data_IF_336759641251
#
_entry.id   IF_336759641251
#
_cell.length_a   1.000
_cell.length_b   1.000
_cell.length_c   1.000
_cell.angle_alpha   90.00
_cell.angle_beta   90.00
_cell.angle_gamma   90.00
#
_symmetry.space_group_name_H-M   'P 1'
#
loop_
_entity.id
_entity.type
_entity.pdbx_description
1 polymer ?
#
# COMPACT_ATOMS: atom_id res chain seq x y z
N UNK A 1 -23.67 4.46 21.72
CA UNK A 1 -23.36 3.99 20.52
C UNK A 1 -23.84 2.91 19.84
N UNK A 2 -24.70 2.44 19.17
CA UNK A 2 -25.52 1.48 18.68
C UNK A 2 -24.74 0.62 18.03
N UNK A 3 -24.29 -0.50 18.32
CA UNK A 3 -23.62 -1.92 18.30
C UNK A 3 -24.37 -2.00 16.79
N UNK A 4 -23.32 -2.39 15.72
CA UNK A 4 -23.57 -2.72 14.01
C UNK A 4 -23.73 -4.13 14.61
N UNK A 5 -24.81 -4.27 14.16
CA UNK A 5 -25.41 -5.81 13.69
C UNK A 5 -24.45 -6.70 13.09
N UNK A 6 -25.02 -8.20 13.67
CA UNK A 6 -23.96 -9.19 12.93
C UNK A 6 -24.85 -9.24 11.17
N UNK A 7 -25.42 -8.98 10.68
CA UNK A 7 -26.30 -8.57 9.55
C UNK A 7 -25.58 -7.82 8.56
N UNK A 8 -25.48 -6.38 9.28
CA UNK A 8 -25.04 -4.96 9.02
C UNK A 8 -23.61 -5.72 8.49
N UNK A 9 -22.87 -6.60 9.25
CA UNK A 9 -21.18 -6.57 8.54
C UNK A 9 -21.40 -7.22 7.63
N UNK A 10 -22.14 -8.65 7.69
CA UNK A 10 -22.24 -9.03 6.35
C UNK A 10 -22.53 -8.12 4.84
N UNK A 11 -23.99 -7.36 4.76
CA UNK A 11 -24.06 -6.80 3.96
C UNK A 11 -23.23 -5.69 3.35
N UNK A 12 -22.17 -5.26 4.50
CA UNK A 12 -21.32 -4.28 4.38
C UNK A 12 -19.57 -5.29 3.75
N UNK A 13 -19.61 -6.22 3.72
CA UNK A 13 -18.96 -7.15 3.37
C UNK A 13 -19.32 -7.73 1.96
N UNK A 14 -20.15 -7.77 1.55
CA UNK A 14 -21.05 -8.21 0.22
C UNK A 14 -20.88 -6.87 -0.82
N UNK A 15 -21.01 -5.39 -0.06
CA UNK A 15 -20.89 -4.56 -0.86
C UNK A 15 -19.93 -3.92 -1.01
N UNK A 16 -18.86 -4.44 0.11
CA UNK A 16 -17.14 -3.77 -0.46
C UNK A 16 -16.53 -5.22 -1.74
N UNK A 17 -17.29 -6.57 -1.09
CA UNK A 17 -16.55 -7.84 -2.73
C UNK A 17 -16.95 -7.17 -4.26
N UNK A 18 -18.48 -6.37 -3.96
CA UNK A 18 -19.17 -5.96 -5.26
C UNK A 18 -18.49 -4.61 -5.83
N UNK A 19 -17.56 -4.08 -5.08
CA UNK A 19 -17.21 -2.94 -5.51
C UNK A 19 -17.82 -1.46 -5.22
N UNK A 20 -19.02 -1.28 -4.31
CA UNK A 20 -19.83 -0.71 -4.47
C UNK A 20 -19.55 0.34 -3.34
N UNK A 21 -18.53 -0.12 -2.51
CA UNK A 21 -17.74 1.43 -1.27
C UNK A 21 -16.37 1.86 -1.83
N UNK A 22 -16.80 3.78 -1.50
CA UNK A 22 -15.68 3.86 -1.64
C UNK A 22 -14.44 3.69 -1.05
N UNK A 23 -12.93 4.36 -1.14
CA UNK A 23 -12.25 3.94 -0.29
C UNK A 23 -11.85 4.93 0.71
N UNK A 24 -12.95 6.12 1.12
CA UNK A 24 -13.00 6.93 2.46
C UNK A 24 -14.30 5.76 3.30
N UNK A 25 -15.06 5.24 2.62
CA UNK A 25 -16.39 4.27 2.76
C UNK A 25 -15.38 2.97 3.76
N UNK A 26 -14.65 2.33 2.79
CA UNK A 26 -13.71 1.14 3.23
C UNK A 26 -12.83 1.52 4.27
N UNK A 27 -12.07 2.27 4.11
CA UNK A 27 -11.27 3.34 5.41
C UNK A 27 -12.34 3.44 6.76
N UNK A 28 -13.58 3.75 6.94
CA UNK A 28 -13.85 3.79 7.83
C UNK A 28 -14.72 2.63 8.60
N UNK A 29 -15.44 1.67 7.58
CA UNK A 29 -15.67 0.11 7.78
C UNK A 29 -14.12 -0.50 8.31
N UNK A 30 -13.27 -0.49 7.69
CA UNK A 30 -11.99 -1.27 8.29
C UNK A 30 -11.49 -0.90 10.18
N UNK A 31 -11.89 0.66 10.18
CA UNK A 31 -11.52 0.84 11.79
C UNK A 31 -12.62 0.58 12.84
N UNK A 32 -13.95 0.41 12.04
CA UNK A 32 -15.06 -0.19 12.87
C UNK A 32 -14.79 -1.39 13.13
N UNK A 33 -14.33 -2.62 11.87
CA UNK A 33 -14.30 -4.02 12.05
C UNK A 33 -13.34 -3.94 12.95
N UNK A 34 -12.08 -3.48 13.36
CA UNK A 34 -10.83 -3.78 13.86
C UNK A 34 -11.62 -3.60 15.57
N UNK A 35 -12.58 -2.59 15.63
CA UNK A 35 -13.09 -2.19 16.98
C UNK A 35 -13.44 -3.61 17.71
N UNK A 36 -14.40 -4.29 16.67
CA UNK A 36 -15.49 -5.39 16.72
C UNK A 36 -14.90 -6.96 16.98
N UNK A 37 -13.42 -6.45 16.09
CA UNK A 37 -13.03 -7.87 16.08
C UNK A 37 -12.12 -8.13 17.69
N UNK A 38 -11.93 -6.86 18.14
CA UNK A 38 -10.87 -6.87 19.44
C UNK A 38 -12.23 -7.25 20.65
N UNK A 39 -13.64 -7.18 19.97
CA UNK A 39 -14.62 -7.55 21.08
C UNK A 39 -14.64 -8.92 20.92
N UNK A 40 -14.41 -9.66 19.54
CA UNK A 40 -14.60 -11.01 19.06
C UNK A 40 -15.57 -11.39 18.36
N UNK A 41 -15.88 -10.17 17.59
CA UNK A 41 -17.11 -10.23 16.24
C UNK A 41 -16.49 -11.07 15.46
N UNK A 42 -16.95 -12.43 15.09
CA UNK A 42 -16.59 -13.27 13.60
C UNK A 42 -16.48 -12.42 12.26
N UNK A 43 -18.10 -12.19 12.30
CA UNK A 43 -18.47 -11.30 11.52
C UNK A 43 -17.90 -9.73 10.90
N UNK A 44 -17.07 -9.30 11.89
CA UNK A 44 -16.21 -8.17 11.52
C UNK A 44 -14.80 -8.69 10.96
N UNK A 45 -14.21 -10.32 11.44
CA UNK A 45 -13.22 -10.49 10.53
C UNK A 45 -13.69 -10.71 8.60
N UNK A 46 -14.54 -11.16 9.07
CA UNK A 46 -15.12 -11.69 7.01
C UNK A 46 -15.41 -10.18 6.53
N UNK A 47 -15.62 -8.97 6.90
CA UNK A 47 -15.68 -7.52 6.88
C UNK A 47 -14.15 -7.09 6.58
N UNK A 48 -13.69 -7.71 7.20
CA UNK A 48 -11.98 -7.06 7.45
C UNK A 48 -11.18 -7.69 6.16
N UNK A 49 -11.20 -8.88 5.89
CA UNK A 49 -10.84 -9.60 5.03
C UNK A 49 -11.53 -8.97 3.68
N UNK A 50 -12.47 -9.00 3.40
CA UNK A 50 -13.39 -8.45 2.32
C UNK A 50 -12.58 -6.83 1.91
N UNK A 51 -12.45 -6.05 2.87
CA UNK A 51 -11.61 -4.89 2.66
C UNK A 51 -10.41 -4.58 1.67
N UNK A 52 -9.28 -6.28 2.56
CA UNK A 52 -8.07 -6.64 2.38
C UNK A 52 -7.64 -7.31 1.21
N UNK A 53 -8.56 -7.39 0.51
CA UNK A 53 -8.79 -8.61 -0.64
C UNK A 53 -9.29 -8.18 -2.09
N UNK A 54 -10.21 -6.43 -1.42
CA UNK A 54 -10.94 -5.76 -2.24
C UNK A 54 -10.07 -4.95 -2.87
N UNK A 55 -9.76 -4.60 -4.45
CA UNK A 55 -9.39 -3.65 -5.09
C UNK A 55 -10.03 -1.94 -4.91
N UNK A 56 -9.53 -0.85 -4.77
CA UNK A 56 -10.37 0.38 -4.35
C UNK A 56 -10.28 0.35 -5.41
N UNK A 57 -11.59 2.05 -6.38
CA UNK A 57 -11.81 2.09 -6.98
C UNK A 57 -10.71 2.77 -7.49
N UNK A 58 -10.74 2.59 -9.13
CA UNK A 58 -9.41 2.78 -9.63
C UNK A 58 -9.32 4.36 -9.71
N UNK A 59 -10.07 5.31 -10.06
CA UNK A 59 -10.19 6.64 -9.77
C UNK A 59 -9.60 7.27 -8.42
N UNK A 60 -9.67 6.35 -7.30
CA UNK A 60 -9.06 6.42 -6.03
C UNK A 60 -7.59 5.82 -5.89
N UNK A 61 -7.20 6.03 -6.68
CA UNK A 61 -5.98 4.71 -6.78
C UNK A 61 -4.84 5.87 -5.98
N UNK A 62 -4.07 5.50 -4.91
CA UNK A 62 -2.86 6.05 -4.61
C UNK A 62 -1.21 5.24 -4.83
N UNK A 63 -0.64 6.22 -4.88
CA UNK A 63 0.71 5.96 -5.12
C UNK A 63 1.92 6.19 -3.94
N UNK A 64 2.04 5.15 -2.97
CA UNK A 64 2.93 4.65 -1.84
C UNK A 64 4.39 4.82 -2.21
N UNK A 65 4.85 5.83 -1.89
CA UNK A 65 6.31 5.88 -2.31
C UNK A 65 6.79 5.25 -0.69
N UNK A 66 7.81 4.63 -0.69
CA UNK A 66 8.20 3.39 0.24
C UNK A 66 9.51 3.79 0.31
N UNK A 67 10.59 4.20 1.59
CA UNK A 67 11.90 3.79 2.19
C UNK A 67 12.09 2.29 2.17
N UNK A 68 12.65 1.47 1.15
CA UNK A 68 13.37 0.31 1.81
C UNK A 68 14.41 -0.15 2.78
N UNK A 69 15.36 0.90 3.26
CA UNK A 69 16.35 0.93 4.65
C UNK A 69 15.47 1.32 5.55
N UNK A 70 15.37 0.33 6.41
CA UNK A 70 15.08 0.61 7.88
C UNK A 70 16.21 1.34 8.94
N UNK A 71 15.60 2.24 9.65
CA UNK A 71 16.44 3.14 9.97
C UNK A 71 17.22 3.97 9.42
N UNK A 72 18.51 4.54 9.90
CA UNK A 72 19.52 5.01 8.87
C UNK A 72 20.83 4.35 8.46
N UNK A 73 20.30 2.77 8.65
CA UNK A 73 21.75 2.38 7.63
C UNK A 73 21.35 1.86 6.46
N UNK A 74 21.42 2.37 5.65
CA UNK A 74 21.56 2.10 4.25
C UNK A 74 22.33 1.10 3.58
N UNK A 75 22.99 0.73 4.20
CA UNK A 75 23.11 -1.36 4.00
C UNK A 75 22.43 -2.11 4.21
N UNK A 76 21.19 -1.53 5.14
CA UNK A 76 20.37 -2.86 5.41
C UNK A 76 19.43 -2.90 4.33
N UNK A 77 19.68 -2.80 3.24
CA UNK A 77 18.48 -2.62 1.49
C UNK A 77 17.40 -4.11 2.20
N UNK A 78 16.42 -3.84 1.83
CA UNK A 78 15.75 -4.78 1.53
C UNK A 78 14.27 -4.95 0.49
N UNK A 79 14.84 -3.99 -0.38
CA UNK A 79 13.92 -4.03 -1.58
C UNK A 79 14.34 -5.16 -2.53
N UNK A 80 15.56 -5.68 -2.29
CA UNK A 80 15.55 -7.16 -3.53
C UNK A 80 14.76 -8.12 -3.02
N UNK A 81 15.04 -8.33 -1.76
CA UNK A 81 14.29 -9.65 -0.62
C UNK A 81 12.66 -9.47 -0.88
N UNK A 82 12.13 -7.97 -0.94
CA UNK A 82 10.50 -7.72 -1.11
C UNK A 82 10.02 -7.58 -2.16
N UNK A 83 10.90 -7.51 -3.76
CA UNK A 83 10.38 -7.67 -4.76
C UNK A 83 10.47 -9.16 -5.25
N UNK A 84 12.04 -9.86 -4.68
CA UNK A 84 11.47 -11.41 -4.51
C UNK A 84 10.42 -12.41 -4.18
N UNK A 85 10.20 -11.47 -2.78
CA UNK A 85 9.56 -12.35 -2.21
C UNK A 85 8.02 -11.69 -2.64
N UNK A 86 7.68 -11.16 -3.19
CA UNK A 86 6.27 -10.20 -3.80
C UNK A 86 5.90 -9.77 -2.39
N UNK A 87 6.07 -9.14 -1.73
CA UNK A 87 5.51 -8.27 -0.36
C UNK A 87 6.30 -7.05 -0.02
N UNK A 88 5.83 -6.25 0.51
CA UNK A 88 6.18 -4.80 0.94
C UNK A 88 6.27 -5.05 2.78
N UNK A 89 7.26 -4.88 3.24
CA UNK A 89 6.68 -4.78 4.70
C UNK A 89 6.95 -3.26 5.96
N UNK A 90 6.27 -3.33 6.87
CA UNK A 90 5.71 -2.22 7.48
C UNK A 90 6.16 -2.38 8.54
N UNK A 91 6.68 -3.51 9.50
CA UNK A 91 6.80 -3.76 10.83
C UNK A 91 7.55 -2.59 11.46
N UNK A 92 8.48 -2.04 10.42
CA UNK A 92 9.48 -1.20 10.99
C UNK A 92 8.44 0.25 11.40
N UNK A 93 7.23 0.39 10.90
CA UNK A 93 6.57 1.56 11.40
C UNK A 93 6.83 2.23 12.56
N UNK A 94 6.89 3.26 13.29
CA UNK A 94 6.84 3.58 14.47
C UNK A 94 5.90 4.79 14.98
N UNK A 95 5.80 5.57 14.30
CA UNK A 95 5.52 6.99 14.05
C UNK A 95 3.85 6.62 13.87
N UNK A 96 2.76 6.77 14.74
CA UNK A 96 1.22 7.12 14.27
C UNK A 96 1.48 7.71 12.89
N UNK A 97 1.88 8.62 12.61
CA UNK A 97 1.91 9.49 11.15
C UNK A 97 2.12 7.86 10.20
N UNK A 98 2.74 7.86 10.44
CA UNK A 98 3.65 6.59 9.49
C UNK A 98 2.40 5.36 9.01
N UNK A 99 2.07 4.98 10.12
CA UNK A 99 0.79 4.41 10.43
C UNK A 99 -0.13 4.51 9.51
N UNK A 100 -0.72 5.85 10.11
CA UNK A 100 -2.01 6.64 9.15
C UNK A 100 -1.46 6.47 7.71
N UNK A 101 -0.66 6.28 6.81
CA UNK A 101 -0.14 6.83 6.00
C UNK A 101 -0.36 4.97 5.06
N UNK A 102 0.18 3.79 5.91
CA UNK A 102 -0.13 2.51 5.84
C UNK A 102 -1.40 2.09 5.68
N UNK A 103 -2.34 2.97 6.78
CA UNK A 103 -3.68 2.14 6.75
C UNK A 103 -4.36 2.46 5.44
N UNK A 104 -4.16 3.74 4.57
CA UNK A 104 -4.38 4.42 3.76
C UNK A 104 -3.99 3.49 2.23
N UNK A 105 -3.23 2.64 2.66
CA UNK A 105 -2.90 2.02 1.27
C UNK A 105 -3.91 0.92 1.16
N UNK A 106 -3.97 0.56 0.11
CA UNK A 106 -5.55 -0.50 -0.27
C UNK A 106 -5.01 -1.17 -1.51
N UNK A 107 -5.68 -2.43 -1.76
CA UNK A 107 -5.55 -3.50 -3.15
C UNK A 107 -5.91 -2.26 -4.09
N UNK A 108 -4.47 -3.32 -5.25
CA UNK A 108 -4.98 -1.70 -6.25
C UNK A 108 -4.43 -0.67 -6.46
N UNK A 109 -3.68 0.19 -5.36
CA UNK A 109 -2.56 1.36 -4.95
C UNK A 109 -1.69 0.90 -5.77
N UNK A 110 -0.55 1.64 -6.09
CA UNK A 110 0.87 1.32 -6.43
C UNK A 110 1.60 1.62 -5.65
N UNK A 111 2.67 0.55 -4.97
CA UNK A 111 3.62 0.90 -4.61
C UNK A 111 5.18 1.33 -5.42
N UNK A 112 5.52 2.26 -4.97
CA UNK A 112 6.79 2.77 -5.75
C UNK A 112 8.34 3.25 -4.31
N UNK A 113 9.31 2.21 -4.79
CA UNK A 113 10.87 2.16 -3.73
C UNK A 113 11.50 3.07 -4.25
N UNK A 114 11.39 3.49 -2.97
CA UNK A 114 12.55 4.87 -3.08
C UNK A 114 13.29 4.98 -2.18
N UNK A 115 14.58 5.94 -2.81
CA UNK A 115 15.74 6.34 -1.82
C UNK A 115 15.96 7.65 -1.99
N UNK A 116 16.20 8.18 -1.05
CA UNK A 116 16.53 9.58 -1.02
C UNK A 116 18.00 9.97 -1.40
N UNK A 117 18.13 11.26 -2.36
CA UNK A 117 19.72 11.52 -2.84
C UNK A 117 19.46 12.90 -1.99
N UNK A 118 18.86 14.06 -2.19
CA UNK A 118 18.63 14.97 -1.42
C UNK A 118 17.92 15.45 -0.41
N UNK A 119 18.05 15.77 0.41
CA UNK A 119 16.66 16.16 1.40
C UNK A 119 16.11 17.06 0.87
N UNK A 120 14.74 16.76 0.73
CA UNK A 120 13.43 17.45 0.51
C UNK A 120 13.80 18.19 -0.71
N UNK A 121 14.92 17.39 -1.59
CA UNK A 121 15.05 18.00 -2.77
C UNK A 121 15.08 16.89 -3.75
N UNK A 122 15.32 15.78 -4.19
CA UNK A 122 15.35 14.43 -4.95
C UNK A 122 15.43 13.38 -4.39
N UNK A 123 14.66 12.35 -4.84
CA UNK A 123 14.72 10.98 -4.85
C UNK A 123 14.50 10.34 -5.75
N UNK A 124 15.38 8.59 -5.40
CA UNK A 124 15.79 8.04 -6.89
C UNK A 124 14.34 7.11 -6.44
N UNK A 125 14.29 6.70 -7.95
CA UNK A 125 12.95 5.34 -7.64
C UNK A 125 13.65 4.18 -8.49
N UNK A 126 13.31 3.14 -7.78
CA UNK A 126 13.79 1.52 -8.46
C UNK A 126 12.82 0.73 -8.64
N UNK A 127 11.79 0.32 -8.25
CA UNK A 127 11.17 -0.87 -8.68
C UNK A 127 9.50 -0.20 -8.08
N UNK A 128 8.16 -0.88 -8.65
CA UNK A 128 6.81 -0.46 -8.39
C UNK A 128 6.32 -1.86 -8.22
N UNK A 129 5.10 -1.90 -8.07
CA UNK A 129 4.41 -2.98 -8.08
C UNK A 129 2.61 -2.61 -7.73
N UNK A 130 1.58 -3.47 -8.23
CA UNK A 130 0.32 -2.84 -7.31
C UNK A 130 0.13 -4.14 -6.37
N UNK A 131 -0.37 -3.16 -5.05
CA UNK A 131 -0.89 -4.21 -3.94
C UNK A 131 -1.86 -4.76 -4.24
N UNK A 132 -1.76 -6.50 -4.40
CA UNK A 132 -2.46 -7.57 -4.90
C UNK A 132 -3.41 -7.94 -3.28
N UNK A 133 -3.07 -7.69 -1.83
CA UNK A 133 -3.51 -8.13 -0.86
C UNK A 133 -2.91 -7.26 0.20
N UNK A 134 -3.61 -6.75 1.51
CA UNK A 134 -3.21 -6.05 2.76
C UNK A 134 -3.16 -7.09 3.85
N UNK A 135 -1.95 -7.27 4.16
CA UNK A 135 -2.31 -7.47 5.29
C UNK A 135 -1.32 -6.90 7.17
N UNK A 136 -1.97 -6.49 7.73
CA UNK A 136 -2.33 -5.85 8.98
C UNK A 136 -2.85 -7.33 10.34
N UNK A 137 -2.04 -7.37 11.28
CA UNK A 137 -2.43 -8.58 11.85
C UNK A 137 -2.18 -7.60 13.36
N UNK A 138 -2.87 -6.63 14.20
CA UNK A 138 -2.46 -6.32 15.74
C UNK A 138 -1.95 -7.28 16.45
N UNK A 139 -2.29 -8.47 16.50
CA UNK A 139 -2.05 -9.53 17.57
C UNK A 139 -0.44 -9.88 17.03
N UNK A 140 0.47 -10.11 16.05
CA UNK A 140 1.22 -10.14 16.14
C UNK A 140 2.40 -8.96 15.55
N UNK A 141 1.74 -7.74 15.29
CA UNK A 141 2.81 -6.29 15.01
C UNK A 141 3.09 -6.75 13.17
N UNK A 142 2.75 -7.83 12.73
CA UNK A 142 3.55 -7.87 11.38
C UNK A 142 2.41 -7.43 10.37
N UNK A 143 3.07 -6.64 9.83
CA UNK A 143 2.03 -5.41 8.38
C UNK A 143 3.04 -5.83 7.49
N UNK A 144 2.15 -6.28 6.18
CA UNK A 144 2.80 -6.45 4.99
C UNK A 144 2.02 -6.05 3.73
N UNK A 145 2.27 -5.83 2.92
CA UNK A 145 1.11 -5.85 1.25
C UNK A 145 1.99 -7.03 0.82
N UNK A 146 1.29 -7.91 0.03
CA UNK A 146 1.25 -8.46 -1.45
C UNK A 146 1.16 -7.67 -2.37
N UNK A 147 2.31 -7.88 -3.25
CA UNK A 147 2.73 -6.53 -4.31
C UNK A 147 2.93 -7.57 -5.85
N UNK A 148 2.44 -7.30 -6.61
CA UNK A 148 2.97 -7.73 -8.11
C UNK A 148 3.78 -6.96 -8.61
N UNK A 149 5.01 -6.85 -8.26
CA UNK A 149 6.28 -6.13 -8.70
C UNK A 149 6.64 -6.31 -9.91
N UNK A 150 7.12 -5.32 -10.29
CA UNK A 150 7.78 -4.59 -11.81
C UNK A 150 9.36 -3.87 -10.98
N UNK A 151 10.04 -4.96 -12.45
CA UNK A 151 11.78 -4.51 -11.78
C UNK A 151 11.90 -4.08 -13.21
N UNK A 152 12.42 -2.13 -12.87
CA UNK A 152 12.84 -2.00 -13.67
C UNK A 152 14.60 -1.29 -14.08
N UNK A 153 14.97 -1.60 -15.26
CA UNK A 153 16.39 -1.50 -16.13
C UNK A 153 16.86 -0.18 -15.46
N UNK A 154 15.88 0.78 -15.19
CA UNK A 154 17.12 2.41 -14.54
C UNK A 154 16.00 3.01 -13.99
N UNK A 155 16.93 3.40 -13.05
CA UNK A 155 16.54 4.21 -12.24
C UNK A 155 15.79 5.40 -12.39
N UNK A 156 15.06 6.04 -11.69
CA UNK A 156 14.47 7.79 -12.05
C UNK A 156 14.56 8.30 -10.90
N UNK A 157 15.22 9.49 -11.45
CA UNK A 157 15.58 10.61 -10.13
C UNK A 157 14.69 11.70 -10.37
N UNK A 158 13.99 12.08 -9.85
CA UNK A 158 12.62 12.97 -9.70
C UNK A 158 12.45 13.83 -8.42
N UNK A 159 11.93 15.14 -8.47
CA UNK A 159 11.64 15.63 -7.33
C UNK A 159 11.12 15.06 -6.31
N UNK A 160 11.73 15.29 -5.00
CA UNK A 160 10.86 14.85 -3.69
C UNK A 160 9.26 15.66 -3.41
N UNK A 161 8.21 14.90 -3.33
CA UNK A 161 7.51 15.22 -2.64
C UNK A 161 6.71 16.11 -1.40
N UNK A 162 8.27 16.76 -0.99
CA UNK A 162 7.64 17.24 -0.03
C UNK A 162 7.57 16.81 1.36
N UNK A 163 8.06 15.18 1.31
CA UNK A 163 7.79 14.21 2.69
C UNK A 163 9.34 13.80 2.64
N UNK A 164 9.58 14.03 4.22
CA UNK A 164 10.60 12.91 4.32
C UNK A 164 10.70 11.87 5.24
N UNK A 165 9.53 11.36 5.11
CA UNK A 165 8.81 9.75 5.68
C UNK A 165 9.33 8.85 5.00
N UNK A 166 9.28 7.90 5.26
CA UNK A 166 9.56 6.88 4.99
C UNK A 166 8.48 5.93 4.48
N UNK A 167 7.36 6.64 4.13
CA UNK A 167 5.98 5.90 4.05
C UNK A 167 5.52 7.60 3.34
N UNK A 168 5.38 7.77 2.07
CA UNK A 168 4.40 9.44 1.45
C UNK A 168 3.08 8.96 0.66
N UNK A 169 2.00 8.46 0.95
CA UNK A 169 1.32 8.41 0.09
C UNK A 169 0.43 9.77 -0.78
N UNK A 170 0.21 9.26 -1.77
CA UNK A 170 -0.32 11.13 -3.01
C UNK A 170 -1.11 9.61 -3.83
N UNK A 171 -2.48 10.86 -3.92
CA UNK A 171 -3.71 10.74 -5.16
C UNK A 171 -2.93 11.30 -6.19
N UNK A 172 -3.19 10.31 -7.52
CA UNK A 172 -3.01 10.77 -8.95
C UNK A 172 -2.80 12.30 -9.04
N UNK A 173 -3.62 13.00 -8.89
CA UNK A 173 -3.45 14.39 -9.31
C UNK A 173 -2.86 15.28 -8.92
N UNK A 174 -2.01 14.91 -7.77
CA UNK A 174 -1.01 15.23 -6.67
C UNK A 174 0.36 14.51 -7.24
N UNK A 175 0.37 13.48 -7.52
CA UNK A 175 1.41 12.85 -8.53
C UNK A 175 1.80 13.36 -10.04
N UNK A 176 1.03 14.03 -10.60
CA UNK A 176 0.61 13.97 -11.71
C UNK A 176 1.59 15.60 -12.17
N UNK A 177 1.04 16.39 -11.18
CA UNK A 177 1.68 17.52 -10.68
C UNK A 177 3.00 17.60 -10.58
N UNK A 178 3.45 17.29 -9.43
CA UNK A 178 4.85 16.65 -9.18
C UNK A 178 6.01 15.82 -9.71
N UNK A 179 5.51 15.40 -10.78
CA UNK A 179 6.11 14.43 -11.85
C UNK A 179 5.99 15.15 -13.37
N UNK A 180 5.67 16.26 -13.59
CA UNK A 180 5.36 17.38 -14.79
C UNK A 180 6.91 17.48 -15.16
N UNK A 181 6.83 17.04 -16.75
CA UNK A 181 7.95 17.19 -17.01
C UNK A 181 9.38 16.06 -16.63
N UNK A 182 9.05 15.24 -15.83
CA UNK A 182 9.38 13.66 -15.61
C UNK A 182 9.09 12.63 -16.84
N UNK A 183 9.99 12.20 -17.14
CA UNK A 183 9.89 10.56 -17.98
C UNK A 183 9.41 9.45 -16.57
N UNK A 184 8.19 9.88 -15.76
CA UNK A 184 7.79 9.02 -14.43
C UNK A 184 6.54 7.79 -14.81
N UNK A 185 5.72 8.62 -15.87
CA UNK A 185 4.55 7.74 -16.44
C UNK A 185 5.38 6.83 -17.67
N UNK A 186 6.54 6.77 -17.98
CA UNK A 186 6.88 5.99 -19.25
C UNK A 186 8.16 5.41 -18.58
N UNK A 187 8.48 5.74 -17.41
CA UNK A 187 8.84 4.88 -16.43
C UNK A 187 8.46 3.63 -15.13
N UNK A 188 7.22 4.14 -15.30
CA UNK A 188 6.20 3.33 -14.30
C UNK A 188 5.90 2.28 -15.54
N UNK A 189 5.56 2.16 -16.86
CA UNK A 189 5.23 1.39 -18.03
C UNK A 189 6.19 0.38 -18.62
N UNK A 190 7.66 1.41 -17.97
CA UNK A 190 8.83 -0.31 -18.39
C UNK A 190 9.22 -1.33 -17.72
N UNK A 191 8.57 -1.26 -16.54
CA UNK A 191 9.23 -2.45 -15.68
C UNK A 191 8.26 -3.97 -16.12
N UNK A 192 9.68 -4.76 -15.79
CA UNK A 192 9.13 -6.43 -16.20
C UNK A 192 8.45 -7.04 -15.03
N UNK A 193 7.33 -7.77 -14.82
CA UNK A 193 6.57 -7.98 -14.20
C UNK A 193 7.69 -9.01 -13.32
N UNK A 194 7.97 -9.68 -12.06
CA UNK A 194 8.55 -10.47 -11.67
C UNK A 194 8.01 -11.34 -11.01
N UNK A 195 8.24 -12.90 -11.42
CA UNK A 195 7.46 -14.08 -11.21
C UNK A 195 7.89 -14.56 -9.11
N UNK A 196 6.69 -14.38 -8.29
CA UNK A 196 7.08 -14.63 -7.73
C UNK A 196 5.45 -15.68 -6.73
N UNK A 197 5.77 -16.23 -5.85
CA UNK A 197 4.98 -17.47 -5.22
C UNK A 197 3.26 -16.78 -5.02
N UNK A 198 2.77 -15.65 -5.63
CA UNK A 198 1.80 -14.66 -5.40
C UNK A 198 0.83 -14.56 -6.44
N UNK A 199 2.00 -14.24 -7.61
CA UNK A 199 1.16 -13.73 -8.90
C UNK A 199 1.74 -14.70 -10.15
N UNK A 200 2.30 -16.31 -9.79
CA UNK A 200 2.62 -17.18 -10.64
C UNK A 200 0.83 -17.81 -11.43
N UNK A 201 -0.23 -17.64 -10.76
CA UNK A 201 -1.41 -17.58 -11.36
C UNK A 201 -1.44 -16.52 -12.94
N UNK A 202 -0.98 -15.35 -12.32
CA UNK A 202 -1.42 -14.53 -13.16
C UNK A 202 -0.90 -13.98 -14.86
N UNK A 203 0.18 -15.79 -14.74
CA UNK A 203 1.00 -15.14 -15.97
C UNK A 203 0.39 -15.79 -16.92
#
# INVERSE_FOLDING_TARGET
MSSISEEQFTKFADKVRRKECSRTHMLKLEKIAKQEIAKGSECAKDLLEAIYTTAVPKLEKEYAFIGFCPGADFNNRQDEFWVQEGICRFDFIESDRQRERFNRIGVGDTIILKKRLHIGRTMELFNYGEVLQKKDSETTGKRYLLVDWHETDKYLIVPALGSNSTVDSRKLPMVEKAMEGHAFWEWLSSGRRVPNKWNTHLI
#
